data_IF_196692300773
#
_entry.id   IF_196692300773
#
_cell.length_a   1.000
_cell.length_b   1.000
_cell.length_c   1.000
_cell.angle_alpha   90.00
_cell.angle_beta   90.00
_cell.angle_gamma   90.00
#
_symmetry.space_group_name_H-M   'P 1'
#
loop_
_entity.id
_entity.type
_entity.pdbx_description
1 polymer ?
#
# COMPACT_ATOMS: atom_id res chain seq x y z
N UNK A 1 -6.06 4.17 -10.00
CA UNK A 1 -5.02 4.75 -9.40
C UNK A 1 -4.81 4.70 -8.22
N UNK A 2 -3.50 3.78 -7.79
CA UNK A 2 -2.78 4.52 -6.11
C UNK A 2 -1.65 4.60 -6.88
N UNK A 3 -1.39 6.06 -5.50
CA UNK A 3 -0.06 6.54 -6.04
C UNK A 3 0.93 6.40 -4.27
N UNK A 4 1.77 5.49 -4.32
CA UNK A 4 2.33 5.42 -2.92
C UNK A 4 2.88 6.70 -2.22
N UNK A 5 2.49 7.14 -1.25
CA UNK A 5 3.68 8.04 -0.41
C UNK A 5 4.55 7.90 0.91
N UNK A 6 5.21 8.09 0.72
CA UNK A 6 5.39 8.57 2.09
C UNK A 6 5.59 9.22 3.15
N UNK A 7 4.69 9.46 4.28
CA UNK A 7 3.80 10.85 4.94
C UNK A 7 5.02 11.06 6.16
N UNK A 8 6.55 10.62 5.92
CA UNK A 8 7.41 10.74 7.20
C UNK A 8 6.64 10.22 8.71
N UNK A 9 5.50 9.61 8.73
CA UNK A 9 5.08 9.55 10.01
C UNK A 9 4.39 7.52 9.99
N UNK A 10 4.63 7.13 11.12
CA UNK A 10 5.00 5.60 11.57
C UNK A 10 3.34 5.35 11.50
N UNK A 11 2.54 4.46 11.12
CA UNK A 11 1.36 3.48 11.04
C UNK A 11 0.07 4.13 12.52
N UNK A 12 1.00 4.21 13.32
CA UNK A 12 -0.23 4.67 15.00
C UNK A 12 -0.26 6.38 14.87
N UNK A 13 0.89 6.95 14.63
CA UNK A 13 0.75 8.32 14.31
C UNK A 13 0.17 8.73 13.20
N UNK A 14 -0.02 7.73 11.79
CA UNK A 14 -0.52 8.53 10.57
C UNK A 14 -2.22 8.19 11.23
N UNK A 15 -2.61 6.95 11.86
CA UNK A 15 -4.06 6.78 12.15
C UNK A 15 -4.88 7.86 13.15
N UNK A 16 -4.14 8.63 13.77
CA UNK A 16 -4.22 9.08 14.82
C UNK A 16 -4.42 10.58 13.96
N UNK A 17 -3.73 10.75 12.86
CA UNK A 17 -3.88 12.42 12.40
C UNK A 17 -5.35 12.25 11.63
N UNK A 18 -5.50 10.73 10.87
CA UNK A 18 -6.80 10.77 10.08
C UNK A 18 -6.26 12.02 9.02
N UNK A 19 -7.72 12.80 8.79
CA UNK A 19 -7.80 13.74 7.98
C UNK A 19 -6.64 14.73 7.41
N UNK A 20 -5.97 15.36 9.17
CA UNK A 20 -5.05 16.05 9.24
C UNK A 20 -3.62 15.54 8.77
N UNK A 21 -3.10 14.13 8.37
CA UNK A 21 -1.78 13.98 7.88
C UNK A 21 -1.55 14.75 6.51
N UNK A 22 -0.37 14.82 6.20
CA UNK A 22 0.35 16.24 4.88
C UNK A 22 -0.06 15.25 3.84
N UNK A 23 -1.43 14.93 3.22
CA UNK A 23 -1.54 14.64 1.98
C UNK A 23 -1.06 15.40 0.93
N UNK A 24 -0.09 15.08 -0.21
CA UNK A 24 0.80 15.51 -0.95
C UNK A 24 -0.47 16.31 -2.44
N UNK A 25 0.15 17.04 -2.78
CA UNK A 25 -0.89 17.75 -3.83
C UNK A 25 -0.72 16.54 -5.52
N UNK A 26 -1.41 16.64 -5.93
CA UNK A 26 -1.27 15.42 -7.26
C UNK A 26 -1.46 16.39 -8.58
N UNK A 27 0.09 16.93 -8.90
CA UNK A 27 -0.60 18.09 -9.90
C UNK A 27 -0.17 17.54 -11.67
N UNK A 28 -0.17 16.46 -11.98
CA UNK A 28 -0.72 15.54 -13.13
C UNK A 28 -1.27 14.64 -13.03
N UNK A 29 -2.42 14.17 -13.75
CA UNK A 29 -3.20 13.06 -13.53
C UNK A 29 -2.63 11.67 -14.27
N UNK A 30 -2.54 10.60 -13.17
CA UNK A 30 -1.94 9.32 -13.96
C UNK A 30 -2.43 8.88 -14.77
N UNK A 31 -3.44 8.79 -15.04
CA UNK A 31 -4.58 8.47 -16.14
C UNK A 31 -4.50 9.10 -17.25
N UNK A 32 -4.65 10.37 -17.62
CA UNK A 32 -4.96 10.88 -18.86
C UNK A 32 -3.80 12.16 -19.41
N UNK A 33 -2.93 12.19 -18.24
CA UNK A 33 -1.28 12.89 -18.15
C UNK A 33 -1.56 14.35 -18.55
N UNK A 34 -2.70 14.78 -18.10
CA UNK A 34 -3.21 16.59 -17.74
C UNK A 34 -2.27 17.02 -16.41
N UNK A 35 -1.69 17.98 -16.91
CA UNK A 35 -1.14 18.56 -15.90
C UNK A 35 -1.53 19.78 -15.15
N UNK A 36 -2.53 19.41 -14.26
CA UNK A 36 -3.48 20.37 -13.62
C UNK A 36 -3.28 19.64 -12.14
N UNK A 37 -3.28 20.28 -10.86
CA UNK A 37 -3.94 20.14 -9.86
C UNK A 37 -5.58 19.30 -9.50
N UNK A 38 -5.44 18.04 -9.60
CA UNK A 38 -6.58 17.06 -9.17
C UNK A 38 -7.47 17.68 -7.86
N UNK A 39 -8.77 17.11 -7.90
CA UNK A 39 -9.69 17.96 -6.89
C UNK A 39 -9.68 17.09 -6.17
N UNK A 40 -9.51 17.38 -4.60
CA UNK A 40 -9.38 16.35 -3.12
C UNK A 40 -11.03 15.97 -2.97
N UNK A 41 -11.08 14.82 -3.72
CA UNK A 41 -12.75 14.13 -3.88
C UNK A 41 -13.18 13.64 -2.17
N UNK A 42 -12.68 13.13 -1.91
CA UNK A 42 -12.38 12.78 -0.65
C UNK A 42 -11.98 11.43 0.34
N UNK A 43 -12.47 10.50 1.02
CA UNK A 43 -11.53 9.73 1.83
C UNK A 43 -12.20 8.37 1.86
N UNK A 44 -11.79 7.48 1.95
CA UNK A 44 -12.24 5.89 2.45
C UNK A 44 -11.39 5.53 3.04
N UNK A 45 -12.12 4.43 3.93
CA UNK A 45 -11.40 3.97 5.07
C UNK A 45 -10.95 2.49 5.07
N UNK A 46 -9.43 2.06 5.25
CA UNK A 46 -8.84 1.10 4.66
C UNK A 46 -8.50 0.14 5.93
N UNK A 47 -8.62 -0.94 6.30
CA UNK A 47 -7.58 -1.53 6.90
C UNK A 47 -6.08 -1.94 7.23
N UNK A 48 -5.48 -1.71 8.08
CA UNK A 48 -4.01 -2.30 8.28
C UNK A 48 -3.61 -3.05 9.24
N UNK A 49 -3.76 -4.12 9.35
CA UNK A 49 -3.25 -5.01 9.98
C UNK A 49 -1.97 -5.32 10.26
N UNK A 50 -1.32 -5.59 11.65
CA UNK A 50 -0.16 -5.68 11.50
C UNK A 50 -0.41 -7.25 12.77
N UNK A 51 0.70 -7.94 13.29
CA UNK A 51 0.60 -8.85 14.09
C UNK A 51 -0.02 -8.71 15.27
N UNK A 52 -0.27 -7.78 15.71
CA UNK A 52 -0.38 -7.16 17.43
C UNK A 52 -1.56 -6.66 17.06
N UNK A 53 -1.89 -5.43 16.24
CA UNK A 53 -3.14 -4.76 15.96
C UNK A 53 -3.75 -4.49 14.51
N UNK A 54 -4.93 -3.86 14.96
CA UNK A 54 -5.16 -3.74 13.90
C UNK A 54 -5.97 -2.17 13.88
N UNK A 55 -5.84 -1.17 12.34
CA UNK A 55 -6.18 0.23 12.50
C UNK A 55 -6.89 0.33 11.15
N UNK A 56 -7.85 1.37 11.64
CA UNK A 56 -8.47 1.79 10.47
C UNK A 56 -8.20 3.33 9.86
N UNK A 57 -7.70 3.38 8.60
CA UNK A 57 -6.80 4.22 8.46
C UNK A 57 -8.01 5.12 7.25
N UNK A 58 -7.69 6.43 7.25
CA UNK A 58 -8.37 7.10 6.53
C UNK A 58 -7.52 7.90 5.17
N UNK A 59 -7.91 6.91 4.21
CA UNK A 59 -7.07 6.87 2.33
C UNK A 59 -7.76 8.29 2.19
N UNK A 60 -6.67 9.04 1.37
CA UNK A 60 -7.39 10.19 0.45
C UNK A 60 -6.96 10.07 -0.84
N UNK A 61 -8.92 10.71 -1.89
CA UNK A 61 -8.68 10.07 -2.72
C UNK A 61 -9.05 11.71 -3.37
N UNK A 62 -8.29 11.64 -5.11
CA UNK A 62 -8.08 12.99 -5.45
C UNK A 62 -9.06 12.73 -7.11
N UNK A 63 -10.22 13.38 -7.49
CA UNK A 63 -10.35 13.29 -8.79
C UNK A 63 -10.00 13.78 -9.82
N UNK A 64 -9.87 13.34 -11.22
CA UNK A 64 -9.04 14.05 -12.24
C UNK A 64 -10.44 15.22 -12.60
N UNK A 65 -10.67 16.43 -12.94
CA UNK A 65 -11.56 17.43 -13.79
C UNK A 65 -11.89 16.89 -15.09
N UNK A 66 -10.70 16.07 -15.57
CA UNK A 66 -10.31 16.44 -17.56
C UNK A 66 -10.51 14.72 -17.49
N UNK A 67 -10.43 13.48 -16.87
CA UNK A 67 -10.76 12.53 -17.25
C UNK A 67 -12.23 11.57 -16.23
N UNK A 68 -12.24 12.23 -15.08
CA UNK A 68 -12.80 11.84 -13.90
C UNK A 68 -12.48 10.98 -13.16
N UNK A 69 -11.16 10.29 -13.27
CA UNK A 69 -10.39 8.79 -12.91
C UNK A 69 -10.12 9.25 -11.24
N UNK A 70 -10.54 8.41 -10.79
CA UNK A 70 -9.95 8.82 -9.15
C UNK A 70 -8.24 8.02 -8.60
N UNK A 71 -7.88 8.87 -7.91
CA UNK A 71 -6.45 8.45 -7.81
C UNK A 71 -6.33 8.75 -6.19
N UNK A 72 -6.00 7.44 -5.47
CA UNK A 72 -5.97 7.38 -4.10
C UNK A 72 -4.68 6.99 -3.58
N UNK A 73 -4.23 8.16 -2.66
CA UNK A 73 -2.59 8.30 -1.55
C UNK A 73 -2.62 7.09 -0.95
N UNK A 74 -2.08 6.19 -0.93
CA UNK A 74 -1.61 4.98 -0.23
C UNK A 74 -0.51 5.02 0.79
N UNK A 75 -0.16 5.12 2.10
CA UNK A 75 0.62 5.35 2.37
C UNK A 75 1.65 3.99 2.42
N UNK A 76 3.29 4.73 2.33
CA UNK A 76 4.38 3.39 2.06
C UNK A 76 4.31 1.80 2.83
N UNK A 77 3.63 1.96 3.90
CA UNK A 77 3.75 0.64 4.84
C UNK A 77 2.41 0.19 4.71
N UNK A 78 1.85 0.05 3.33
CA UNK A 78 0.32 -0.44 3.08
C UNK A 78 0.74 -1.11 1.37
N UNK A 79 0.78 -2.32 1.08
CA UNK A 79 0.67 -2.53 -0.13
C UNK A 79 -0.42 -2.55 -0.77
N UNK A 80 -1.40 -2.06 -2.52
CA UNK A 80 -2.23 -1.79 -2.86
C UNK A 80 -2.94 -3.52 -2.57
N UNK A 81 -4.21 -3.60 -2.19
CA UNK A 81 -5.20 -5.01 -2.85
C UNK A 81 -4.91 -5.94 -0.79
N UNK A 82 -4.40 -5.75 -0.39
CA UNK A 82 -3.57 -6.08 0.72
C UNK A 82 -4.33 -5.30 2.13
N UNK A 83 -4.80 -6.02 3.01
CA UNK A 83 -5.30 -5.36 4.47
C UNK A 83 -4.40 -5.31 5.37
N UNK A 84 -3.11 -6.04 5.48
CA UNK A 84 -1.82 -6.18 6.13
C UNK A 84 -0.49 -5.11 5.71
N UNK A 85 -0.32 -4.99 6.61
CA UNK A 85 0.88 -3.65 6.49
C UNK A 85 2.03 -4.63 5.61
N UNK A 86 2.67 -3.73 4.94
CA UNK A 86 4.05 -4.42 4.40
C UNK A 86 5.33 -5.24 5.24
N UNK A 87 5.20 -4.33 6.31
CA UNK A 87 6.37 -4.51 7.34
C UNK A 87 5.85 -6.41 7.67
N UNK A 88 4.58 -6.34 8.34
CA UNK A 88 3.86 -8.02 8.43
C UNK A 88 4.20 -9.04 7.57
N UNK A 89 3.56 -8.43 5.82
CA UNK A 89 3.48 -9.19 5.02
C UNK A 89 4.86 -9.74 4.99
N UNK A 90 5.87 -8.84 4.78
CA UNK A 90 7.37 -9.24 4.37
C UNK A 90 7.89 -10.36 5.88
N UNK A 91 7.99 -9.76 6.77
CA UNK A 91 7.87 -10.94 8.22
C UNK A 91 7.77 -11.92 7.82
N UNK A 92 6.38 -12.13 7.29
CA UNK A 92 5.80 -13.73 7.07
C UNK A 92 6.52 -14.42 6.22
N UNK A 93 6.91 -13.91 5.07
CA UNK A 93 7.48 -14.13 4.26
C UNK A 93 8.75 -14.93 4.45
N UNK A 94 9.67 -13.46 4.98
CA UNK A 94 10.85 -14.20 5.38
C UNK A 94 10.94 -15.32 6.28
N UNK A 95 9.48 -15.53 7.13
CA UNK A 95 9.61 -16.43 8.19
C UNK A 95 9.59 -18.42 7.75
N UNK A 96 8.48 -18.23 6.82
CA UNK A 96 7.87 -18.95 5.88
C UNK A 96 9.27 -19.98 5.04
N UNK A 97 10.07 -18.48 4.73
CA UNK A 97 11.36 -19.07 3.69
C UNK A 97 12.20 -19.36 4.31
N UNK A 98 12.44 -19.20 5.91
CA UNK A 98 13.76 -20.23 6.24
C UNK A 98 12.82 -20.72 7.84
N UNK A 99 12.06 -21.37 7.56
CA UNK A 99 11.13 -22.01 8.69
C UNK A 99 11.31 -21.53 9.82
N UNK A 100 11.55 -20.87 9.64
CA UNK A 100 11.82 -20.08 11.72
C UNK A 100 10.14 -20.23 12.12
N UNK A 101 9.13 -20.84 12.43
CA UNK A 101 8.13 -21.00 12.90
C UNK A 101 7.17 -20.08 12.08
N UNK A 102 5.75 -20.63 11.92
CA UNK A 102 4.69 -20.31 11.27
C UNK A 102 3.82 -20.44 12.35
N UNK A 103 2.94 -19.21 12.86
CA UNK A 103 1.51 -19.70 13.60
C UNK A 103 0.46 -20.87 12.55
N UNK A 104 0.22 -21.83 13.17
CA UNK A 104 -0.39 -22.77 12.35
C UNK A 104 -1.99 -22.28 11.71
N UNK A 105 -2.72 -21.03 12.73
CA UNK A 105 -4.12 -20.97 12.36
C UNK A 105 -3.96 -19.70 11.01
N UNK A 106 -2.53 -19.22 11.13
CA UNK A 106 -2.06 -17.98 9.37
C UNK A 106 -1.18 -18.73 8.50
N UNK A 107 -1.12 -20.29 8.59
CA UNK A 107 -0.88 -21.11 7.10
C UNK A 107 -1.25 -20.70 5.83
N UNK A 108 -2.60 -20.45 5.68
CA UNK A 108 -3.40 -20.24 4.53
C UNK A 108 -3.46 -19.14 4.17
N UNK A 109 -2.88 -17.88 4.73
CA UNK A 109 -3.06 -16.64 4.74
C UNK A 109 -1.30 -16.35 4.21
N UNK A 110 -0.47 -17.32 4.79
CA UNK A 110 0.76 -16.71 4.57
C UNK A 110 1.16 -17.86 2.94
N UNK A 111 0.04 -18.39 3.21
CA UNK A 111 0.57 -19.63 1.53
C UNK A 111 0.36 -18.41 0.45
N UNK A 112 -1.13 -17.91 0.81
CA UNK A 112 -1.78 -17.01 -0.29
C UNK A 112 -0.64 -15.78 -0.26
N UNK A 113 -0.04 -15.22 0.40
CA UNK A 113 1.03 -14.06 0.41
C UNK A 113 2.14 -14.70 -0.31
N UNK A 114 2.47 -15.88 -0.33
CA UNK A 114 3.97 -17.00 -0.75
C UNK A 114 3.96 -17.00 -2.32
N UNK A 115 2.39 -17.76 -2.71
CA UNK A 115 2.26 -17.43 -3.56
C UNK A 115 2.57 -16.45 -5.12
N UNK A 116 1.77 -15.29 -4.56
CA UNK A 116 1.76 -14.34 -4.49
C UNK A 116 2.57 -13.21 -5.29
N UNK A 117 3.62 -13.98 -4.00
CA UNK A 117 5.39 -13.02 -4.25
C UNK A 117 5.50 -14.12 -5.06
N UNK A 118 6.11 -15.23 -5.48
CA UNK A 118 6.64 -16.32 -6.33
C UNK A 118 5.97 -15.81 -7.10
N UNK A 119 4.74 -15.81 -7.45
CA UNK A 119 4.16 -15.05 -8.97
C UNK A 119 4.68 -13.71 -9.85
N UNK A 120 5.29 -13.08 -8.84
CA UNK A 120 6.05 -11.52 -8.66
C UNK A 120 7.02 -11.46 -8.84
N UNK A 121 7.98 -12.29 -8.43
CA UNK A 121 9.39 -12.84 -8.56
C UNK A 121 10.08 -12.27 -9.53
N UNK A 122 9.82 -13.23 -10.63
CA UNK A 122 10.27 -13.09 -12.10
C UNK A 122 9.84 -11.34 -12.48
N UNK A 123 8.95 -10.76 -12.15
CA UNK A 123 8.65 -9.23 -12.71
C UNK A 123 9.90 -8.51 -11.56
N UNK A 124 9.88 -8.46 -10.65
CA UNK A 124 10.94 -7.93 -9.54
C UNK A 124 12.31 -8.41 -9.94
N UNK A 125 12.51 -9.45 -9.91
CA UNK A 125 13.89 -9.75 -11.12
C UNK A 125 14.32 -9.40 -11.89
N UNK A 126 13.94 -9.21 -13.21
CA UNK A 126 13.80 -8.82 -14.49
C UNK A 126 13.84 -7.03 -14.41
N UNK A 127 12.99 -6.37 -13.43
CA UNK A 127 13.00 -5.08 -12.85
C UNK A 127 14.14 -4.61 -12.47
N UNK A 128 14.93 -5.50 -11.54
CA UNK A 128 16.77 -4.98 -11.55
C UNK A 128 17.95 -5.39 -12.11
N UNK A 129 17.79 -6.85 -12.90
CA UNK A 129 18.28 -7.21 -13.76
C UNK A 129 18.43 -6.38 -14.61
N UNK A 130 17.65 -5.49 -15.05
CA UNK A 130 18.07 -4.63 -16.44
C UNK A 130 18.56 -2.90 -16.03
N UNK A 131 18.65 -2.92 -14.81
CA UNK A 131 19.68 -1.48 -14.35
C UNK A 131 20.61 -1.92 -13.78
N UNK A 132 21.47 -3.20 -14.29
CA UNK A 132 23.01 -3.41 -14.20
C UNK A 132 23.49 -3.50 -15.82
#
# INVERSE_FOLDING_TARGET
MILIHDFGVDLETYHELGKNNDFPMVEECPHCHAKHSLHRHGFYERNAITAEKEYRLLICRFRCSICFQTVSILPHFLLPYFQHTTRTIVQWLHDALHQTGTNPSKRQLISFYLRRFIQTISWIYMYFARKI
#
